data_IF_172596703433
#
_entry.id   IF_172596703433
#
_cell.length_a   1.000
_cell.length_b   1.000
_cell.length_c   1.000
_cell.angle_alpha   90.00
_cell.angle_beta   90.00
_cell.angle_gamma   90.00
#
_symmetry.space_group_name_H-M   'P 1'
#
loop_
_entity.id
_entity.type
_entity.pdbx_description
1 polymer ?
#
# COMPACT_ATOMS: atom_id res chain seq x y z
N UNK A 1 18.86 -18.90 -3.01
CA UNK A 1 18.66 -18.46 -2.19
C UNK A 1 18.93 -17.52 -1.78
N UNK A 2 17.74 -16.69 -1.24
CA UNK A 2 17.65 -15.06 -0.85
C UNK A 2 17.45 -14.84 0.73
N UNK A 3 18.07 -16.39 1.62
CA UNK A 3 18.49 -16.34 3.19
C UNK A 3 17.14 -16.17 3.52
N UNK A 4 15.65 -16.47 3.05
CA UNK A 4 14.56 -16.55 3.89
C UNK A 4 14.06 -15.25 3.46
N UNK A 5 14.29 -14.29 3.03
CA UNK A 5 13.95 -13.01 2.99
C UNK A 5 12.31 -13.51 2.01
N UNK A 6 11.02 -12.77 2.71
CA UNK A 6 9.90 -12.37 2.65
C UNK A 6 9.41 -10.90 2.32
N UNK A 7 8.83 -11.05 1.12
CA UNK A 7 7.97 -10.02 0.52
C UNK A 7 6.55 -9.97 1.24
N UNK A 8 6.49 -8.81 2.34
CA UNK A 8 4.97 -8.65 2.67
C UNK A 8 4.24 -7.70 1.50
N UNK A 9 2.87 -8.01 2.03
CA UNK A 9 1.85 -6.88 1.31
C UNK A 9 1.96 -6.60 -0.41
N UNK A 10 1.76 -8.09 -1.10
CA UNK A 10 1.77 -8.62 -2.01
C UNK A 10 3.22 -7.97 -3.26
N UNK A 11 4.43 -7.53 -1.96
CA UNK A 11 5.62 -7.36 -2.50
C UNK A 11 6.09 -8.54 -3.42
N UNK A 12 6.65 -8.52 -4.31
CA UNK A 12 7.62 -9.99 -5.03
C UNK A 12 9.05 -9.60 -4.98
N UNK A 13 9.11 -11.03 -4.60
CA UNK A 13 11.00 -11.11 -4.81
C UNK A 13 11.51 -11.00 -6.32
N UNK A 14 12.40 -10.58 -6.86
CA UNK A 14 13.27 -10.59 -7.71
C UNK A 14 14.48 -11.50 -6.89
N UNK A 15 14.57 -13.23 -7.83
CA UNK A 15 15.18 -13.63 -7.22
C UNK A 15 16.95 -14.10 -7.78
N UNK A 16 17.05 -12.61 -8.59
CA UNK A 16 18.19 -12.66 -9.16
C UNK A 16 19.17 -12.01 -8.33
N UNK A 17 18.48 -10.70 -7.54
CA UNK A 17 19.33 -9.14 -6.72
C UNK A 17 18.47 -9.30 -5.20
N UNK A 18 17.82 -10.17 -4.96
CA UNK A 18 17.27 -10.97 -3.39
C UNK A 18 17.07 -9.75 -2.88
N UNK A 19 15.76 -8.74 -3.70
CA UNK A 19 14.97 -7.41 -3.68
C UNK A 19 13.62 -7.78 -3.51
N UNK A 20 12.71 -6.89 -2.50
CA UNK A 20 11.74 -6.76 -2.78
C UNK A 20 10.93 -6.24 -4.11
N UNK A 21 10.83 -6.00 -4.86
CA UNK A 21 9.69 -4.85 -5.38
C UNK A 21 8.12 -4.83 -4.92
N UNK A 22 8.13 -4.02 -4.30
CA UNK A 22 6.74 -3.80 -3.38
C UNK A 22 5.51 -2.91 -4.60
N UNK A 23 4.52 -3.56 -4.26
CA UNK A 23 2.79 -2.91 -5.04
C UNK A 23 2.56 -1.42 -3.94
N UNK A 24 1.51 -0.84 -4.86
CA UNK A 24 0.82 0.49 -4.33
C UNK A 24 1.63 1.23 -3.96
N UNK A 25 1.22 1.54 -2.25
CA UNK A 25 2.86 2.27 -1.53
C UNK A 25 2.72 1.41 -0.61
N UNK A 26 3.50 0.47 -0.67
CA UNK A 26 4.41 0.03 0.12
C UNK A 26 5.82 0.03 -0.49
N UNK A 27 6.71 0.24 0.82
CA UNK A 27 7.81 0.11 0.77
C UNK A 27 9.28 -0.07 1.43
N UNK A 28 10.45 -0.55 1.53
CA UNK A 28 11.17 -0.37 2.44
C UNK A 28 11.59 -2.19 1.62
N UNK A 29 12.99 -2.84 2.32
CA UNK A 29 13.42 -4.32 2.47
C UNK A 29 12.27 -5.04 1.96
N UNK A 30 11.22 -5.42 2.87
CA UNK A 30 10.28 -6.04 3.34
C UNK A 30 8.42 -6.24 2.67
N UNK A 31 8.74 -4.31 2.27
CA UNK A 31 7.17 -3.93 1.67
C UNK A 31 6.40 -3.78 3.23
N UNK A 32 6.92 -3.61 4.46
CA UNK A 32 6.25 -3.81 5.64
C UNK A 32 5.98 -2.17 6.07
N UNK A 33 6.29 -1.33 4.80
CA UNK A 33 6.08 -0.11 5.60
C UNK A 33 5.11 0.83 4.35
N UNK A 34 4.76 1.79 4.96
CA UNK A 34 3.54 2.50 4.05
C UNK A 34 4.20 4.09 3.17
N UNK A 35 4.52 4.31 2.17
CA UNK A 35 4.71 5.70 1.62
C UNK A 35 3.64 6.34 1.13
N UNK A 36 2.90 6.87 2.63
CA UNK A 36 1.50 7.65 2.41
C UNK A 36 1.77 8.76 1.43
N UNK A 37 0.67 9.23 0.47
CA UNK A 37 0.71 10.45 -0.13
C UNK A 37 0.65 11.54 1.11
N UNK A 38 0.72 13.04 0.63
CA UNK A 38 0.22 14.20 1.25
C UNK A 38 -1.55 13.70 2.34
N UNK A 39 -2.08 13.33 0.99
CA UNK A 39 -3.51 13.48 0.97
C UNK A 39 -3.97 12.29 0.07
N UNK A 40 -5.61 12.18 0.30
CA UNK A 40 -6.09 10.93 -1.03
C UNK A 40 -6.53 12.41 -1.43
N UNK A 41 -7.10 11.47 -3.04
CA UNK A 41 -7.76 12.59 -4.27
C UNK A 41 -8.73 12.75 -3.57
N UNK A 42 -8.85 13.97 -4.67
CA UNK A 42 -10.85 14.64 -4.24
C UNK A 42 -11.82 13.73 -4.02
N UNK A 43 -11.88 12.69 -4.99
CA UNK A 43 -12.90 11.49 -4.86
C UNK A 43 -12.58 10.64 -4.09
N UNK A 44 -12.21 10.66 -2.78
CA UNK A 44 -12.02 9.92 -1.82
C UNK A 44 -13.38 10.87 -1.10
N UNK A 45 -14.54 10.30 -0.59
CA UNK A 45 -15.21 10.75 0.59
C UNK A 45 -16.30 11.50 -0.56
N UNK A 46 -16.18 11.86 -1.70
CA UNK A 46 -17.08 12.64 -2.46
C UNK A 46 -18.01 11.93 -2.99
N UNK A 47 -16.90 11.22 -4.18
CA UNK A 47 -17.85 10.12 -5.21
C UNK A 47 -17.26 8.36 -4.69
N UNK A 48 -16.11 8.28 -4.22
CA UNK A 48 -15.80 6.94 -3.92
C UNK A 48 -16.45 6.75 -2.16
N UNK A 49 -16.99 6.33 -1.56
CA UNK A 49 -17.56 6.54 -0.18
C UNK A 49 -16.53 5.63 0.78
N UNK A 50 -16.38 5.23 1.73
CA UNK A 50 -15.75 4.60 2.85
C UNK A 50 -16.01 2.68 2.46
N UNK A 51 -16.94 2.67 2.09
CA UNK A 51 -17.60 1.13 1.81
C UNK A 51 -16.70 0.64 0.71
N UNK A 52 -16.21 1.21 -0.56
CA UNK A 52 -15.57 1.16 -1.94
C UNK A 52 -14.19 0.57 -0.72
N UNK A 53 -13.56 0.98 0.30
CA UNK A 53 -12.31 0.21 0.47
C UNK A 53 -12.46 -1.31 0.76
N UNK A 54 -13.63 -2.07 1.15
CA UNK A 54 -13.43 -3.44 1.19
C UNK A 54 -14.59 -4.23 -0.18
N UNK A 55 -14.58 -3.77 -1.17
CA UNK A 55 -15.30 -3.70 -2.26
C UNK A 55 -14.09 -3.79 -3.11
N UNK A 56 -13.42 -2.91 -3.37
CA UNK A 56 -12.82 -2.77 -4.98
C UNK A 56 -11.09 -2.40 -4.37
N UNK A 57 -10.39 -3.31 -4.97
CA UNK A 57 -8.66 -3.71 -4.41
C UNK A 57 -7.94 -2.37 -4.58
N UNK A 58 -8.39 -1.84 -5.64
CA UNK A 58 -7.70 -0.36 -5.73
C UNK A 58 -7.95 0.55 -5.16
N UNK A 59 -9.15 0.74 -4.12
CA UNK A 59 -9.67 1.82 -3.47
C UNK A 59 -8.88 1.81 -1.99
N UNK A 60 -7.95 0.91 -1.24
CA UNK A 60 -7.59 0.98 -0.43
C UNK A 60 -5.59 2.01 -1.00
N UNK A 61 -5.49 1.67 -1.80
CA UNK A 61 -4.10 2.36 -2.28
C UNK A 61 -4.52 3.47 -2.83
N UNK A 62 -5.59 4.28 -3.57
CA UNK A 62 -6.06 5.42 -3.72
C UNK A 62 -6.17 6.15 -3.09
N UNK A 63 -7.04 5.71 -2.06
CA UNK A 63 -8.02 6.72 -0.86
C UNK A 63 -7.76 6.23 0.41
N UNK A 64 -5.80 5.79 0.55
CA UNK A 64 -5.72 5.53 1.93
C UNK A 64 -5.81 5.77 2.98
N UNK A 65 -6.11 7.00 3.14
CA UNK A 65 -6.44 7.90 4.38
C UNK A 65 -8.44 7.38 5.24
N UNK A 66 -8.94 7.58 3.65
CA UNK A 66 -10.33 7.13 3.75
C UNK A 66 -10.31 5.77 4.45
N UNK A 67 -9.53 5.23 3.64
CA UNK A 67 -9.49 3.62 4.23
C UNK A 67 -8.60 3.07 5.24
N UNK A 68 -8.04 4.52 5.83
CA UNK A 68 -7.61 3.72 6.84
C UNK A 68 -6.06 3.13 6.89
N UNK A 69 -5.65 3.08 6.20
CA UNK A 69 -4.08 2.61 5.54
C UNK A 69 -3.32 3.85 6.01
N UNK A 70 -3.33 5.07 5.85
CA UNK A 70 -2.46 5.76 6.14
C UNK A 70 -3.26 6.85 7.29
N UNK A 71 -2.71 7.33 8.25
CA UNK A 71 -2.64 8.05 9.20
C UNK A 71 -2.64 9.75 9.08
N UNK A 72 -3.08 11.00 9.33
CA UNK A 72 -3.13 11.67 9.25
C UNK A 72 -2.61 12.17 10.23
N UNK A 73 -1.37 12.93 11.01
CA UNK A 73 -0.18 12.86 11.57
C UNK A 73 -1.19 13.61 12.83
N UNK A 74 -1.11 13.31 14.17
CA UNK A 74 -1.86 13.90 15.08
C UNK A 74 -0.69 14.79 15.56
#
# INVERSE_FOLDING_TARGET
DCNGLICLNKGTIDLKTCTCSCDGLYKGTTCDQLNCPAEDGQFCRTQWPPEYCSKFSNVPTDCPYMCGLCKTGK
#
